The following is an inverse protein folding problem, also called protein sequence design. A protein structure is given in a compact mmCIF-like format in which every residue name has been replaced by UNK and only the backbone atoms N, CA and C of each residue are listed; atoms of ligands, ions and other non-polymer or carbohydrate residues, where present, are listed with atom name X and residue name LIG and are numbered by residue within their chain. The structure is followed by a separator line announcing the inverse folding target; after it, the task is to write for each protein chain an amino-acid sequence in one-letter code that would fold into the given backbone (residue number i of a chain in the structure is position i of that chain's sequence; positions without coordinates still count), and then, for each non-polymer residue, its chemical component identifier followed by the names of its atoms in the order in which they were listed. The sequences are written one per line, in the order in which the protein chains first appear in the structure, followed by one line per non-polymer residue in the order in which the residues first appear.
data_IF_959914556457
#
_entry.id   IF_959914556457
#
_cell.length_a   1.000
_cell.length_b   1.000
_cell.length_c   1.000
_cell.angle_alpha   90.00
_cell.angle_beta   90.00
_cell.angle_gamma   90.00
#
_symmetry.space_group_name_H-M   'P 1'
#
loop_
_entity.id
_entity.type
_entity.pdbx_description
1 polymer ?
#
# COMPACT_ATOMS: atom_id res chain seq x y z
N UNK A 1 6.42 7.99 -7.51
CA UNK A 1 7.86 8.13 -6.74
C UNK A 1 7.58 7.25 -5.38
N UNK A 2 6.86 8.20 -4.81
CA UNK A 2 6.32 7.27 -3.65
C UNK A 2 5.77 6.21 -3.22
N UNK A 3 4.97 6.21 -4.42
CA UNK A 3 3.90 4.49 -4.39
C UNK A 3 4.73 3.64 -5.38
N UNK A 4 5.25 4.50 -6.07
CA UNK A 4 6.61 3.05 -6.96
C UNK A 4 7.51 2.57 -5.73
N UNK A 5 7.81 3.64 -4.76
CA UNK A 5 9.08 3.46 -3.37
C UNK A 5 8.52 2.01 -2.58
N UNK A 6 6.70 2.22 -2.16
CA UNK A 6 6.19 1.76 -1.18
C UNK A 6 5.79 0.20 -2.02
N UNK A 7 5.66 0.12 -3.27
CA UNK A 7 5.71 -1.44 -3.99
C UNK A 7 6.89 -1.77 -3.70
N UNK A 8 7.90 -1.09 -4.52
CA UNK A 8 9.78 -1.63 -4.39
C UNK A 8 9.71 -2.55 -2.88
N UNK A 9 9.83 -1.87 -2.06
CA UNK A 9 9.68 -1.49 -0.69
C UNK A 9 8.89 -3.02 0.17
N UNK A 10 7.77 -3.46 -0.74
CA UNK A 10 7.25 -4.41 -0.02
C UNK A 10 7.29 -5.84 -1.03
N UNK A 11 8.08 -5.77 -2.08
CA UNK A 11 8.34 -6.67 -3.03
C UNK A 11 9.62 -7.65 -2.44
N UNK A 12 9.33 -9.11 -2.35
CA UNK A 12 10.33 -10.09 -2.07
C UNK A 12 10.97 -10.79 -2.91
N UNK A 13 12.38 -10.57 -3.52
CA UNK A 13 12.83 -9.98 -2.45
C UNK A 13 12.91 -8.32 -3.31
N UNK A 14 12.92 -7.99 -1.71
CA UNK A 14 12.79 -6.45 -2.14
C UNK A 14 13.83 -5.36 -3.20
N UNK A 15 13.76 -4.20 -3.87
CA UNK A 15 14.42 -4.15 -4.75
C UNK A 15 14.78 -2.53 -5.46
N UNK A 16 14.83 -1.67 -4.19
CA UNK A 16 14.74 -0.58 -4.12
C UNK A 16 16.25 0.19 -4.90
N UNK A 17 16.28 0.58 -6.47
CA UNK A 17 17.34 1.03 -7.38
C UNK A 17 17.92 2.44 -6.90
N UNK A 18 19.26 2.43 -7.32
CA UNK A 18 19.78 4.15 -7.31
C UNK A 18 19.37 5.24 -7.96
N UNK A 19 18.64 4.54 -8.98
CA UNK A 19 17.98 5.49 -10.31
C UNK A 19 16.70 6.00 -9.86
N UNK A 20 15.73 5.08 -8.56
CA UNK A 20 14.36 5.48 -7.49
C UNK A 20 15.05 6.38 -6.65
N UNK A 21 16.23 6.47 -6.18
CA UNK A 21 16.64 7.23 -5.24
C UNK A 21 16.77 8.62 -5.63
N UNK A 22 17.67 8.68 -6.64
CA UNK A 22 17.80 9.91 -7.14
C UNK A 22 16.61 10.60 -7.83
N UNK A 23 15.95 9.91 -8.25
CA UNK A 23 14.39 10.89 -8.93
C UNK A 23 13.68 10.88 -7.51
N UNK A 24 13.65 10.18 -6.38
CA UNK A 24 12.98 11.30 -4.79
C UNK A 24 13.30 12.17 -4.39
N UNK A 25 15.04 12.30 -4.38
CA UNK A 25 15.99 13.54 -4.26
C UNK A 25 15.76 14.51 -4.86
N UNK A 26 14.60 14.62 -6.19
CA UNK A 26 14.53 15.99 -6.65
C UNK A 26 13.57 16.18 -6.50
N UNK A 27 12.51 15.56 -5.36
CA UNK A 27 11.20 16.45 -5.33
C UNK A 27 11.30 16.03 -3.30
N UNK A 28 12.24 15.37 -2.66
CA UNK A 28 12.38 15.23 -1.17
C UNK A 28 13.29 15.28 -0.76
N UNK A 29 13.38 15.26 0.37
CA UNK A 29 15.08 15.29 1.64
C UNK A 29 15.41 14.12 1.99
N UNK A 30 16.67 14.03 2.53
CA UNK A 30 16.92 13.08 2.77
C UNK A 30 16.24 12.07 4.01
N UNK A 31 15.61 13.39 4.78
CA UNK A 31 14.86 12.72 5.97
C UNK A 31 13.45 12.53 5.72
N UNK A 32 12.64 12.96 4.48
CA UNK A 32 11.49 12.97 4.06
C UNK A 32 11.58 11.52 3.27
N UNK A 33 12.82 11.11 2.59
CA UNK A 33 13.06 9.99 2.17
C UNK A 33 12.67 8.37 2.80
N UNK A 34 13.53 9.29 4.22
CA UNK A 34 13.58 8.06 5.48
C UNK A 34 12.16 7.94 5.89
N UNK A 35 11.57 8.63 6.47
CA UNK A 35 10.08 8.51 6.64
C UNK A 35 9.54 7.81 5.56
N UNK A 36 9.30 8.36 4.62
CA UNK A 36 8.63 7.32 3.41
C UNK A 36 9.17 5.99 3.55
N UNK A 37 10.15 5.92 3.62
CA UNK A 37 10.50 4.17 3.39
C UNK A 37 10.35 3.35 4.87
N UNK A 38 10.27 4.65 5.74
CA UNK A 38 9.93 3.61 7.37
C UNK A 38 8.34 3.34 7.60
N UNK A 39 7.23 4.39 7.11
CA UNK A 39 5.92 4.43 6.89
C UNK A 39 5.86 2.93 6.15
N UNK A 40 6.66 2.68 4.50
CA UNK A 40 6.08 1.51 4.07
C UNK A 40 6.39 0.59 4.56
N UNK A 41 7.45 0.21 5.50
CA UNK A 41 8.01 -0.99 6.21
C UNK A 41 7.25 -1.85 7.35
N UNK A 42 6.78 0.09 7.98
CA UNK A 42 5.83 -0.29 9.10
C UNK A 42 4.35 -0.74 8.76
N UNK A 43 3.93 -0.49 7.68
CA UNK A 43 2.72 -0.93 7.04
C UNK A 43 2.43 -2.26 6.19
N UNK A 44 4.16 -2.90 5.65
CA UNK A 44 4.08 -4.13 5.21
C UNK A 44 4.25 -5.49 5.97
N UNK A 45 4.79 -4.55 7.28
CA UNK A 45 4.96 -5.08 9.10
C UNK A 45 3.80 -5.62 9.19
N UNK A 46 2.68 -4.37 9.36
CA UNK A 46 1.38 -4.95 10.25
C UNK A 46 0.58 -5.24 9.41
N UNK A 47 0.73 -5.20 8.23
CA UNK A 47 -0.27 -6.21 6.54
C UNK A 47 0.62 -7.78 7.14
N UNK A 48 1.37 -8.22 7.20
CA UNK A 48 1.70 -9.44 7.51
C UNK A 48 1.36 -9.91 8.87
N UNK A 49 1.77 -9.36 10.02
CA UNK A 49 1.13 -9.54 11.00
C UNK A 49 -0.29 -9.71 11.11
N UNK A 50 -1.16 -8.92 10.65
CA UNK A 50 -2.50 -9.27 10.57
C UNK A 50 -2.83 -10.68 9.74
N UNK A 51 -2.61 -10.43 8.77
CA UNK A 51 -2.54 -11.96 8.00
C UNK A 51 -1.76 -12.93 8.55
N UNK A 52 -0.96 -13.07 9.46
CA UNK A 52 -0.29 -14.58 10.45
C UNK A 52 -1.57 -14.45 11.54
N UNK A 53 -2.21 -13.53 12.05
CA UNK A 53 -3.13 -13.70 13.12
C UNK A 53 -4.71 -13.40 12.75
N UNK A 54 -4.85 -13.52 11.59
CA UNK A 54 -6.01 -13.54 11.11
C UNK A 54 -7.21 -12.59 11.53
N UNK A 55 -6.33 -11.32 11.59
CA UNK A 55 -7.39 -10.15 12.43
C UNK A 55 -8.07 -9.61 10.98
N UNK A 56 -9.28 -9.58 11.35
CA UNK A 56 -9.98 -9.23 10.53
C UNK A 56 -10.04 -7.26 9.83
N UNK A 57 -10.40 -6.77 8.92
CA UNK A 57 -10.61 -5.57 9.04
C UNK A 57 -11.55 -4.80 9.60
N UNK A 58 -11.69 -3.62 10.42
CA UNK A 58 -12.67 -3.19 11.06
C UNK A 58 -14.05 -2.67 10.31
N UNK A 59 -14.32 -3.48 9.35
CA UNK A 59 -15.12 -2.94 8.57
C UNK A 59 -15.33 -1.17 7.75
N UNK A 60 -14.62 -0.57 7.81
CA UNK A 60 -14.60 0.66 7.59
C UNK A 60 -14.35 1.01 5.66
N UNK A 61 -14.29 -0.41 5.36
CA UNK A 61 -14.03 -0.81 3.86
C UNK A 61 -14.96 -1.83 3.78
N UNK A 62 -16.01 -1.08 2.47
CA UNK A 62 -17.02 -2.03 1.82
C UNK A 62 -16.42 -2.37 0.40
N UNK A 63 -16.29 -3.37 0.14
CA UNK A 63 -16.38 -3.55 -1.11
C UNK A 63 -17.57 -3.59 -1.79
N UNK A 64 -17.79 -2.98 -2.96
CA UNK A 64 -19.53 -2.28 -3.12
C UNK A 64 -20.56 -3.30 -3.35
N UNK A 65 -21.07 -2.74 -2.67
CA UNK A 65 -22.78 -3.45 -2.11
C UNK A 65 -23.00 -4.60 -3.54
N UNK A 66 -22.86 -5.56 -3.30
CA UNK A 66 -23.38 -6.10 -4.21
C UNK A 66 -25.08 -6.29 -4.96
N UNK A 67 -25.37 -5.63 -3.72
CA UNK A 67 -27.35 -4.94 -3.73
C UNK A 67 -27.32 -4.12 -4.70
N UNK A 68 -26.33 -3.55 -5.23
CA UNK A 68 -26.36 -2.06 -6.08
C UNK A 68 -26.53 -2.61 -7.43
N UNK A 69 -26.54 -3.95 -7.59
CA UNK A 69 -26.52 -3.92 -9.23
C UNK A 69 -28.24 -4.10 -9.56
N UNK A 70 -28.46 -3.79 -10.60
CA UNK A 70 -29.85 -3.89 -11.81
C UNK A 70 -31.36 -4.09 -10.72
N UNK A 71 -32.22 -2.86 -11.17
CA UNK A 71 -33.56 -3.52 -11.14
C UNK A 71 -33.65 -3.63 -12.23
N UNK A 72 -34.08 -5.12 -12.74
CA UNK A 72 -34.44 -5.62 -13.45
C UNK A 72 -35.97 -5.86 -13.53
N UNK A 73 -36.97 -4.96 -14.41
CA UNK A 73 -37.88 -4.75 -14.77
C UNK A 73 -38.79 -6.19 -14.46
N UNK A 74 -39.71 -6.31 -13.86
CA UNK A 74 -41.20 -7.27 -14.02
C UNK A 74 -41.80 -6.97 -15.34
N UNK A 75 -41.59 -8.36 -15.84
CA UNK A 75 -43.04 -8.37 -17.11
C UNK A 75 -42.91 -9.97 -16.82
#
# INVERSE_FOLDING_TARGET
MALELAERVTATPTAVNDELFERLRRHFTEAQIVELAAICAWENYRARFNRVLDIEPHGFYQVGDPSRGEGGHST
#
